data_IF_659938236277
#
_entry.id   IF_659938236277
#
_cell.length_a   1.000
_cell.length_b   1.000
_cell.length_c   1.000
_cell.angle_alpha   90.00
_cell.angle_beta   90.00
_cell.angle_gamma   90.00
#
_symmetry.space_group_name_H-M   'P 1'
#
loop_
_entity.id
_entity.type
_entity.pdbx_description
1 polymer ?
#
# COMPACT_ATOMS: atom_id res chain seq x y z
N UNK A 1 -4.58 27.59 -10.20
CA UNK A 1 -4.42 27.05 -8.60
C UNK A 1 -4.82 25.63 -9.06
N UNK A 2 -4.14 24.89 -8.29
CA UNK A 2 -3.65 23.53 -7.93
C UNK A 2 -4.93 23.28 -7.04
N UNK A 3 -5.98 22.26 -7.41
CA UNK A 3 -7.12 21.79 -6.56
C UNK A 3 -6.74 21.24 -5.41
N UNK A 4 -7.01 21.83 -4.08
CA UNK A 4 -6.78 20.82 -2.92
C UNK A 4 -7.43 19.56 -3.06
N UNK A 5 -6.66 18.23 -2.97
CA UNK A 5 -6.99 17.17 -2.58
C UNK A 5 -7.77 16.72 -1.06
N UNK A 6 -8.82 16.06 -1.54
CA UNK A 6 -9.55 15.64 -0.30
C UNK A 6 -9.73 13.99 -0.07
N UNK A 7 -10.58 13.53 1.21
CA UNK A 7 -10.59 12.37 1.54
C UNK A 7 -11.40 11.58 -0.18
N UNK A 8 -12.43 12.70 0.14
CA UNK A 8 -13.68 12.26 -1.02
C UNK A 8 -12.86 12.03 -1.99
N UNK A 9 -11.72 12.71 -2.63
CA UNK A 9 -11.31 12.47 -4.16
C UNK A 9 -10.56 11.28 -3.70
N UNK A 10 -10.18 10.54 -2.59
CA UNK A 10 -9.56 9.30 -2.80
C UNK A 10 -10.61 7.65 -2.60
N UNK A 11 -11.92 8.51 -2.69
CA UNK A 11 -12.82 7.32 -2.45
C UNK A 11 -12.72 6.66 -3.83
N UNK A 12 -12.90 5.15 -3.79
CA UNK A 12 -13.03 4.30 -5.17
C UNK A 12 -11.51 3.21 -5.10
N UNK A 13 -11.95 2.00 -6.03
CA UNK A 13 -11.06 1.49 -6.61
C UNK A 13 -9.88 1.63 -6.61
N UNK A 14 -8.55 0.69 -6.60
CA UNK A 14 -6.93 1.13 -6.99
C UNK A 14 -6.84 -0.17 -7.57
N UNK A 15 -5.66 0.03 -8.20
CA UNK A 15 -4.64 -1.16 -8.91
C UNK A 15 -3.56 -1.01 -7.77
N UNK A 16 -3.32 -1.45 -7.12
CA UNK A 16 -1.95 -1.67 -6.38
C UNK A 16 -0.96 -2.46 -7.28
N UNK A 17 0.33 -2.02 -6.98
CA UNK A 17 1.43 -2.72 -7.20
C UNK A 17 3.02 -2.15 -6.86
N UNK A 18 3.39 -2.70 -6.26
CA UNK A 18 4.46 -2.80 -5.37
C UNK A 18 5.93 -3.52 -5.48
N UNK A 19 7.22 -3.11 -5.14
CA UNK A 19 8.33 -3.39 -5.70
C UNK A 19 9.23 -3.17 -3.96
N UNK A 20 9.84 -4.61 -3.29
CA UNK A 20 10.99 -4.15 -2.75
C UNK A 20 12.50 -4.18 -2.76
N UNK A 21 13.31 -3.33 -2.19
CA UNK A 21 14.94 -3.33 -2.19
C UNK A 21 15.44 -3.84 -0.99
N UNK A 22 16.56 -4.90 -1.02
CA UNK A 22 16.69 -5.72 -2.37
C UNK A 22 15.43 -6.92 -2.49
N UNK A 23 15.18 -6.72 -3.67
CA UNK A 23 14.46 -7.93 -4.40
C UNK A 23 14.62 -9.24 -3.92
N UNK A 24 13.38 -9.53 -2.76
CA UNK A 24 13.71 -10.55 -2.35
C UNK A 24 12.62 -11.72 -3.52
N UNK A 25 13.18 -13.03 -3.62
CA UNK A 25 12.42 -13.72 -4.07
C UNK A 25 10.99 -14.15 -3.73
N UNK A 26 10.78 -14.05 -2.68
CA UNK A 26 9.43 -14.48 -2.29
C UNK A 26 8.58 -13.04 -2.22
N UNK A 27 9.14 -11.49 -2.00
CA UNK A 27 8.30 -11.28 -2.13
C UNK A 27 8.43 -10.82 -4.25
N UNK A 28 7.16 -11.70 -4.57
CA UNK A 28 7.38 -12.08 -5.72
C UNK A 28 6.10 -10.87 -6.58
N UNK A 29 6.98 -10.30 -7.63
CA UNK A 29 7.10 -9.72 -8.66
C UNK A 29 5.39 -7.98 -7.99
N UNK A 30 5.73 -7.55 -9.50
CA UNK A 30 4.68 -6.05 -9.06
C UNK A 30 3.08 -7.05 -8.58
N UNK A 31 2.95 -6.76 -7.56
CA UNK A 31 1.58 -8.15 -7.13
C UNK A 31 0.62 -6.83 -7.77
N UNK A 32 -0.29 -6.77 -8.17
CA UNK A 32 -1.59 -6.74 -8.96
C UNK A 32 -2.62 -6.90 -8.11
N UNK A 33 -2.45 -6.13 -6.93
CA UNK A 33 -3.89 -6.22 -5.76
C UNK A 33 -4.58 -5.62 -6.33
N UNK A 34 -6.09 -5.11 -5.71
CA UNK A 34 -6.80 -4.22 -5.99
C UNK A 34 -7.26 -4.08 -4.65
N UNK A 35 -7.27 -2.77 -4.30
CA UNK A 35 -7.74 -1.76 -3.15
C UNK A 35 -9.02 -0.90 -3.27
N UNK A 36 -9.49 -1.12 -2.66
CA UNK A 36 -10.77 0.18 -2.20
C UNK A 36 -10.73 1.23 -1.03
N UNK A 37 -11.15 2.33 -1.43
CA UNK A 37 -11.18 3.57 -0.41
C UNK A 37 -12.31 3.73 -0.06
N UNK A 38 -12.48 3.30 1.20
CA UNK A 38 -13.78 4.00 1.75
C UNK A 38 -13.66 4.88 3.00
N UNK A 39 -14.28 5.90 3.17
CA UNK A 39 -14.21 6.59 4.37
C UNK A 39 -12.68 6.81 5.21
N UNK A 40 -11.70 6.92 4.68
CA UNK A 40 -10.30 7.12 4.88
C UNK A 40 -9.69 5.38 5.04
N UNK A 41 -10.07 4.26 4.56
CA UNK A 41 -9.67 3.03 5.10
C UNK A 41 -9.33 2.63 3.64
N UNK A 42 -8.53 1.99 3.46
CA UNK A 42 -8.01 1.23 2.34
C UNK A 42 -7.89 -0.55 2.77
N UNK A 43 -9.08 -1.12 1.98
CA UNK A 43 -9.14 -2.66 2.45
C UNK A 43 -8.53 -3.29 0.75
N UNK A 44 -7.50 -4.08 0.76
CA UNK A 44 -7.45 -4.77 -0.48
C UNK A 44 -6.42 -6.14 -0.32
N UNK A 45 -6.76 -6.79 -0.99
CA UNK A 45 -6.03 -8.39 -1.12
C UNK A 45 -5.13 -8.08 -2.63
N UNK A 46 -3.82 -8.69 -2.55
CA UNK A 46 -2.83 -8.86 -3.21
C UNK A 46 -2.94 -9.90 -4.15
N UNK A 47 -2.47 -10.47 -5.19
CA UNK A 47 -2.25 -11.69 -6.21
C UNK A 47 -1.90 -12.78 -5.19
N UNK A 48 -0.96 -12.60 -4.31
CA UNK A 48 -1.17 -13.79 -3.28
C UNK A 48 -1.94 -14.34 -1.99
N UNK A 49 -2.91 -12.95 -1.98
CA UNK A 49 -3.93 -13.27 -0.81
C UNK A 49 -3.37 -12.56 0.28
N UNK A 50 -2.43 -11.97 0.27
CA UNK A 50 -2.37 -11.04 1.44
C UNK A 50 -3.19 -10.44 1.90
N UNK A 51 -4.36 -9.72 3.08
CA UNK A 51 -4.99 -8.89 3.02
C UNK A 51 -4.16 -7.67 4.00
N UNK A 52 -4.81 -6.44 3.16
CA UNK A 52 -4.57 -5.29 3.31
C UNK A 52 -5.51 -4.43 4.22
N UNK A 53 -5.43 -3.60 5.26
CA UNK A 53 -6.02 -3.15 5.73
C UNK A 53 -5.32 -2.03 6.57
N UNK A 54 -5.35 -0.46 5.74
CA UNK A 54 -5.06 0.53 6.18
C UNK A 54 -5.80 1.93 6.34
N UNK A 55 -5.33 2.93 7.07
CA UNK A 55 -6.19 4.08 7.37
C UNK A 55 -5.12 4.91 6.61
N UNK A 56 -5.63 6.03 6.00
CA UNK A 56 -4.92 7.07 5.57
C UNK A 56 -5.52 8.45 6.93
N UNK A 57 -4.38 9.18 7.10
CA UNK A 57 -4.60 11.15 7.13
C UNK A 57 -5.46 11.23 6.15
N UNK A 58 -6.28 13.23 6.76
CA UNK A 58 -6.42 14.25 5.69
C UNK A 58 -5.50 14.25 5.05
N UNK A 59 -5.32 14.33 3.67
CA UNK A 59 -4.32 15.09 3.49
C UNK A 59 -4.30 16.57 3.35
N UNK A 60 -2.80 16.63 3.15
CA UNK A 60 -2.32 18.22 3.45
C UNK A 60 -1.00 18.46 2.43
N UNK A 61 -1.19 19.03 1.84
CA UNK A 61 -0.05 19.96 0.63
C UNK A 61 0.20 18.55 -0.36
N UNK A 62 -0.98 17.86 -0.61
CA UNK A 62 -0.32 16.46 -1.57
C UNK A 62 -0.08 15.67 -0.68
N UNK A 63 0.28 15.46 0.32
CA UNK A 63 0.49 14.42 1.12
C UNK A 63 -0.17 13.84 2.22
N UNK A 64 -0.15 12.49 2.54
CA UNK A 64 -1.27 11.61 3.60
C UNK A 64 -0.23 10.68 4.60
N UNK A 65 -0.25 10.31 5.66
CA UNK A 65 0.45 9.68 6.50
C UNK A 65 -0.90 7.92 6.09
N UNK A 66 0.09 6.89 6.22
CA UNK A 66 -0.87 5.93 5.83
C UNK A 66 -0.13 4.85 6.65
N UNK A 67 -1.04 4.12 7.82
CA UNK A 67 -0.99 2.89 8.90
C UNK A 67 -1.44 1.99 8.17
N UNK A 68 -0.55 0.28 7.74
CA UNK A 68 -1.37 -0.59 7.28
C UNK A 68 -0.90 -1.81 8.08
N UNK A 69 -1.77 -2.88 8.54
CA UNK A 69 -1.86 -4.60 8.67
C UNK A 69 -1.72 -4.83 7.46
N UNK A 70 -1.01 -6.38 7.37
CA UNK A 70 -0.69 -6.57 6.34
C UNK A 70 -0.94 -8.18 7.01
N UNK A 71 -2.13 -9.12 6.38
CA UNK A 71 -1.99 -10.50 7.42
C UNK A 71 -1.86 -11.64 6.13
N UNK A 72 -0.99 -12.54 6.27
CA UNK A 72 -0.56 -13.29 5.00
C UNK A 72 -1.51 -15.06 5.64
N UNK A 73 -2.13 -14.52 6.49
CA UNK A 73 -2.88 -16.06 6.97
C UNK A 73 -3.51 -17.13 5.97
N UNK A 74 -4.51 -16.26 4.44
CA UNK A 74 -4.47 -17.09 3.78
C UNK A 74 -3.65 -17.21 2.45
N UNK A 75 -2.69 -17.04 2.82
CA UNK A 75 -2.00 -17.09 1.47
C UNK A 75 -0.82 -18.15 1.63
N UNK A 76 0.10 -19.02 0.26
CA UNK A 76 0.25 -20.37 0.76
C UNK A 76 1.85 -20.38 1.63
N UNK A 77 1.84 -21.34 2.29
CA UNK A 77 3.00 -21.70 3.01
C UNK A 77 4.07 -20.81 2.71
N UNK A 78 4.59 -20.77 1.37
CA UNK A 78 6.09 -20.13 1.11
C UNK A 78 5.75 -18.82 0.95
N UNK A 79 4.59 -17.72 1.17
CA UNK A 79 4.33 -16.25 1.58
C UNK A 79 4.68 -16.03 2.95
N UNK A 80 5.12 -14.78 2.93
CA UNK A 80 5.39 -14.52 4.51
C UNK A 80 6.19 -12.86 3.92
N UNK A 81 5.29 -12.43 5.31
CA UNK A 81 6.24 -10.78 5.20
C UNK A 81 7.34 -10.35 6.11
N UNK A 82 7.97 -9.51 5.89
CA UNK A 82 9.18 -8.85 6.66
C UNK A 82 8.61 -8.67 7.96
N UNK A 83 9.25 -8.78 8.92
CA UNK A 83 8.94 -8.47 10.10
C UNK A 83 10.08 -6.71 10.74
N UNK A 84 9.95 -6.21 11.21
CA UNK A 84 10.98 -4.58 11.99
C UNK A 84 11.98 -5.40 11.91
N UNK A 85 12.97 -6.26 12.41
CA UNK A 85 14.05 -7.11 12.62
C UNK A 85 14.41 -7.80 11.83
N UNK A 86 13.71 -7.69 10.34
CA UNK A 86 14.00 -8.36 9.10
C UNK A 86 14.20 -9.72 8.88
N UNK A 87 13.09 -10.38 9.78
CA UNK A 87 13.23 -11.64 9.67
C UNK A 87 11.57 -11.65 9.20
N UNK A 88 11.20 -13.00 8.09
CA UNK A 88 10.17 -13.49 7.50
C UNK A 88 9.33 -14.00 8.23
N UNK A 89 8.35 -13.64 8.18
CA UNK A 89 7.35 -14.39 9.29
C UNK A 89 5.94 -14.46 8.66
N UNK A 90 5.28 -15.43 8.84
CA UNK A 90 3.60 -15.49 8.57
C UNK A 90 2.81 -14.84 9.98
N UNK A 91 2.97 -13.89 10.54
CA UNK A 91 2.08 -13.12 11.28
C UNK A 91 1.87 -11.83 10.86
N UNK A 92 0.65 -11.04 11.03
CA UNK A 92 0.43 -10.04 11.00
C UNK A 92 1.59 -8.83 10.83
N UNK A 93 1.69 -8.26 10.04
CA UNK A 93 2.52 -7.03 10.02
C UNK A 93 2.48 -5.63 10.24
N UNK A 94 2.75 -4.44 10.71
CA UNK A 94 2.18 -3.60 10.83
C UNK A 94 3.75 -2.43 9.99
N UNK A 95 2.78 -2.06 8.98
CA UNK A 95 3.49 -0.53 7.46
C UNK A 95 3.15 0.62 8.43
N UNK A 96 4.12 1.41 8.61
CA UNK A 96 3.58 2.98 7.88
C UNK A 96 4.63 4.03 7.51
N UNK A 97 4.04 4.76 6.73
CA UNK A 97 4.55 5.70 6.03
C UNK A 97 3.94 6.96 5.12
N UNK A 98 4.49 8.04 4.47
CA UNK A 98 4.09 8.57 3.90
C UNK A 98 3.68 8.48 2.18
N UNK A 99 2.74 9.00 2.09
CA UNK A 99 1.97 8.87 1.18
C UNK A 99 2.00 10.03 -0.17
N UNK A 100 2.58 10.18 -1.06
CA UNK A 100 2.34 11.62 -1.90
C UNK A 100 1.38 11.47 -3.10
N UNK A 101 0.47 12.10 -2.93
CA UNK A 101 -1.15 12.24 -3.94
C UNK A 101 -0.21 13.14 -5.19
N UNK A 102 -0.43 12.05 -6.92
CA UNK A 102 -0.26 12.74 -7.91
C UNK A 102 -1.51 12.86 -8.32
N UNK A 103 -1.99 13.76 -8.83
CA UNK A 103 -3.19 13.87 -10.04
C UNK A 103 -3.07 14.39 -11.17
N UNK A 104 -3.31 13.80 -12.54
CA UNK A 104 -3.00 14.03 -13.64
C UNK A 104 -4.23 13.53 -14.53
N UNK A 105 -4.76 15.22 -14.97
CA UNK A 105 -6.19 15.41 -15.10
C UNK A 105 -7.12 14.53 -14.23
N UNK A 106 -7.49 13.37 -14.66
CA UNK A 106 -8.59 12.37 -14.16
C UNK A 106 -8.20 11.65 -12.88
N UNK A 107 -6.91 11.40 -13.40
CA UNK A 107 -5.89 10.17 -12.62
C UNK A 107 -5.78 10.52 -11.58
N UNK A 108 -6.34 9.53 -10.68
CA UNK A 108 -5.12 9.55 -9.53
C UNK A 108 -3.92 8.34 -9.24
N UNK A 109 -3.01 9.23 -8.85
CA UNK A 109 -2.25 7.81 -8.32
C UNK A 109 -1.56 8.44 -6.55
N UNK A 110 -1.16 7.19 -5.97
CA UNK A 110 -0.33 7.36 -4.63
C UNK A 110 0.49 6.76 -4.48
N UNK A 111 1.58 7.47 -3.95
CA UNK A 111 2.99 6.89 -4.04
C UNK A 111 3.37 6.82 -2.26
N UNK A 112 4.13 5.32 -1.71
CA UNK A 112 4.68 5.63 -0.81
C UNK A 112 5.78 4.89 -0.52
N UNK A 113 6.47 4.72 0.19
CA UNK A 113 8.01 4.31 0.18
C UNK A 113 7.70 3.93 1.95
N UNK A 114 8.15 2.56 2.13
CA UNK A 114 8.28 1.75 3.54
C UNK A 114 9.07 1.02 4.32
N UNK A 115 9.76 1.60 5.23
CA UNK A 115 11.14 0.61 5.72
C UNK A 115 10.49 -0.48 6.50
N UNK A 116 10.47 -1.15 6.33
CA UNK A 116 10.90 -2.64 7.14
C UNK A 116 11.98 -3.37 7.03
N UNK A 117 12.41 -3.32 8.74
CA UNK A 117 14.14 -3.55 8.78
C UNK A 117 14.77 -3.17 8.13
N UNK A 118 15.51 -4.25 7.20
CA UNK A 118 16.23 -3.99 5.83
C UNK A 118 15.97 -4.16 4.46
N UNK A 119 15.08 -3.91 4.77
CA UNK A 119 14.01 -3.90 3.38
C UNK A 119 13.11 -2.46 3.14
N UNK A 120 13.31 -1.99 2.19
CA UNK A 120 12.35 -0.66 1.44
C UNK A 120 11.52 -1.49 0.47
N UNK A 121 9.96 -1.54 0.70
CA UNK A 121 9.36 -1.27 -0.16
C UNK A 121 8.28 0.13 -0.63
N UNK A 122 8.75 -0.07 -1.94
CA UNK A 122 7.90 1.16 -3.01
C UNK A 122 6.35 0.27 -3.39
N UNK A 123 5.50 1.21 -3.14
CA UNK A 123 4.14 1.35 -3.31
C UNK A 123 3.00 2.28 -3.90
N UNK A 124 2.42 2.25 -4.98
CA UNK A 124 1.87 2.45 -5.56
C UNK A 124 0.09 2.21 -6.29
N UNK A 125 -0.81 3.14 -5.86
CA UNK A 125 -2.11 2.83 -6.14
C UNK A 125 -2.32 3.59 -6.88
N UNK A 126 -2.93 3.13 -8.04
CA UNK A 126 -3.32 3.91 -9.00
C UNK A 126 -4.96 3.79 -9.21
N UNK A 127 -5.87 4.74 -9.20
CA UNK A 127 -7.45 4.95 -8.93
C UNK A 127 -7.88 3.91 -10.48
N UNK A 128 -8.66 3.44 -10.50
CA UNK A 128 -9.60 2.82 -11.76
C UNK A 128 -10.90 4.32 -11.87
N UNK A 129 -10.57 4.30 -13.19
CA UNK A 129 -11.80 5.16 -13.39
C UNK A 129 -13.17 4.50 -13.87
#
# INVERSE_FOLDING_TARGET
MSQEITLDDLQGMYDVTYASSPQLENFYEPGFGSAKVENNTLTGVDALGVIWNAEFSTPKNGEMSFKALLDPKDTPPTVGLMNANGVMTREPQNYSGIVKITKLGEELILRTQVQQGPITIDVQFRKKS
#
